data_IF_340561876683
#
_entry.id   IF_340561876683
#
_cell.length_a   1.000
_cell.length_b   1.000
_cell.length_c   1.000
_cell.angle_alpha   90.00
_cell.angle_beta   90.00
_cell.angle_gamma   90.00
#
_symmetry.space_group_name_H-M   'P 1'
#
loop_
_entity.id
_entity.type
_entity.pdbx_description
1 polymer ?
#
# COMPACT_ATOMS: atom_id res chain seq x y z
N UNK A 1 12.95 2.20 -16.96
CA UNK A 1 12.91 3.59 -16.94
C UNK A 1 13.77 3.86 -16.56
N UNK A 2 14.51 4.80 -17.02
CA UNK A 2 15.85 5.94 -16.42
C UNK A 2 15.50 6.89 -15.60
N UNK A 3 16.12 7.58 -14.96
CA UNK A 3 16.43 8.58 -13.78
C UNK A 3 17.40 9.70 -14.24
N UNK A 4 17.56 10.78 -14.44
CA UNK A 4 18.23 11.68 -14.83
C UNK A 4 17.84 12.67 -13.92
N UNK A 5 18.88 13.53 -13.15
CA UNK A 5 19.20 14.52 -11.84
C UNK A 5 20.07 15.51 -12.50
N UNK A 6 19.39 16.46 -12.67
CA UNK A 6 20.10 17.65 -13.37
C UNK A 6 20.25 18.94 -12.54
N UNK A 7 20.91 18.88 -11.13
CA UNK A 7 20.44 19.85 -10.05
C UNK A 7 19.63 19.56 -9.53
N UNK A 8 18.77 20.21 -9.26
CA UNK A 8 17.06 20.48 -8.82
C UNK A 8 16.04 19.87 -9.62
N UNK A 9 16.56 19.16 -10.80
CA UNK A 9 15.32 18.95 -11.69
C UNK A 9 15.29 17.55 -11.88
N UNK A 10 14.26 16.46 -11.65
CA UNK A 10 14.54 14.99 -12.10
C UNK A 10 14.04 15.14 -13.17
N UNK A 11 14.49 14.19 -14.13
CA UNK A 11 13.45 13.51 -15.45
C UNK A 11 13.42 12.25 -15.63
N UNK A 12 11.96 11.73 -15.74
CA UNK A 12 12.05 10.41 -15.84
C UNK A 12 11.55 10.29 -17.33
N UNK A 13 12.85 8.86 -17.84
CA UNK A 13 12.41 8.89 -19.64
C UNK A 13 12.10 7.59 -19.34
N UNK A 14 10.82 7.23 -20.29
CA UNK A 14 10.64 5.90 -20.35
C UNK A 14 11.26 5.21 -21.44
N UNK A 15 11.41 3.80 -21.46
CA UNK A 15 12.61 2.51 -22.28
C UNK A 15 11.27 1.89 -22.88
N UNK A 16 9.90 1.63 -22.93
CA UNK A 16 9.64 0.78 -22.99
C UNK A 16 7.53 1.50 -23.03
N UNK A 17 6.93 0.95 -24.01
CA UNK A 17 5.89 1.86 -24.03
C UNK A 17 4.88 1.47 -22.82
N UNK A 18 5.23 0.45 -22.25
CA UNK A 18 4.54 0.58 -20.77
C UNK A 18 4.71 1.87 -20.08
N UNK A 19 6.00 2.06 -19.87
CA UNK A 19 6.29 3.59 -18.98
C UNK A 19 5.81 4.56 -19.24
N UNK A 20 5.50 4.68 -20.79
CA UNK A 20 4.95 5.70 -21.25
C UNK A 20 3.79 5.61 -21.08
N UNK A 21 3.21 4.72 -20.92
CA UNK A 21 1.80 5.11 -20.30
C UNK A 21 1.49 5.39 -18.68
N UNK A 22 2.75 4.59 -17.98
CA UNK A 22 2.48 4.94 -16.79
C UNK A 22 2.95 6.80 -16.22
N UNK A 23 3.74 6.76 -17.00
CA UNK A 23 4.63 8.25 -17.28
C UNK A 23 3.18 9.29 -17.35
N UNK A 24 2.24 9.07 -18.39
CA UNK A 24 1.12 10.08 -18.63
C UNK A 24 0.59 10.25 -17.58
N UNK A 25 -0.46 8.71 -16.93
CA UNK A 25 -1.46 8.78 -15.66
C UNK A 25 -0.49 9.53 -14.73
N UNK A 26 1.11 9.30 -14.16
CA UNK A 26 1.49 10.23 -13.19
C UNK A 26 1.10 11.77 -13.71
N UNK A 27 1.47 12.50 -14.47
CA UNK A 27 1.67 13.71 -15.54
C UNK A 27 -0.18 13.94 -15.27
N UNK A 28 -0.91 13.14 -15.55
CA UNK A 28 -2.69 13.53 -15.67
C UNK A 28 -2.73 14.01 -13.68
N UNK A 29 -1.86 13.00 -12.54
CA UNK A 29 -2.28 13.26 -11.57
C UNK A 29 -1.85 14.35 -10.56
N UNK A 30 -0.25 14.65 -11.21
CA UNK A 30 0.30 15.99 -10.49
C UNK A 30 0.14 17.39 -11.18
N UNK A 31 0.00 17.47 -12.65
CA UNK A 31 -0.40 18.70 -13.85
C UNK A 31 -1.49 18.88 -13.68
N UNK A 32 -2.30 20.20 -13.00
CA UNK A 32 -3.40 20.94 -13.27
C UNK A 32 -3.10 21.61 -14.41
N UNK A 33 -4.23 21.89 -14.78
CA UNK A 33 -4.20 22.90 -15.96
C UNK A 33 -4.85 24.43 -15.24
N UNK A 34 -5.62 24.35 -14.88
CA UNK A 34 -6.34 25.48 -14.15
C UNK A 34 -5.71 25.97 -12.87
N UNK A 35 -4.99 24.96 -11.89
CA UNK A 35 -4.66 25.22 -10.74
C UNK A 35 -3.06 25.00 -10.45
N UNK A 36 -2.93 25.52 -9.09
CA UNK A 36 -1.12 24.93 -8.85
C UNK A 36 -1.28 23.37 -9.18
N UNK A 37 -0.32 23.36 -9.41
CA UNK A 37 0.02 21.42 -9.17
C UNK A 37 0.23 20.60 -8.21
N UNK A 38 -0.35 19.70 -8.04
CA UNK A 38 0.21 18.82 -6.88
C UNK A 38 1.52 18.39 -6.56
N UNK A 39 2.01 18.94 -4.89
CA UNK A 39 3.22 18.15 -4.83
C UNK A 39 3.15 17.17 -4.55
N UNK A 40 4.52 16.52 -5.13
CA UNK A 40 4.96 14.53 -4.80
C UNK A 40 5.94 14.81 -3.33
N UNK A 41 5.47 14.09 -2.69
CA UNK A 41 6.01 14.23 -0.86
C UNK A 41 6.32 12.93 -0.92
N UNK A 42 7.81 12.31 -0.67
CA UNK A 42 8.41 11.63 -0.44
C UNK A 42 7.94 10.32 0.53
N UNK A 43 7.78 8.88 0.62
CA UNK A 43 7.31 8.32 1.59
C UNK A 43 8.40 7.84 2.49
N UNK A 44 8.98 7.77 2.86
CA UNK A 44 10.00 7.29 4.18
C UNK A 44 10.96 7.12 3.88
N UNK A 45 12.32 6.25 3.84
CA UNK A 45 13.42 6.77 3.10
C UNK A 45 13.56 5.30 1.98
N UNK A 46 14.47 5.34 0.90
CA UNK A 46 15.09 4.62 0.39
C UNK A 46 16.41 4.15 0.83
N UNK A 47 16.33 2.63 0.68
CA UNK A 47 17.83 2.27 1.58
C UNK A 47 17.52 1.04 0.26
N UNK A 48 18.75 1.26 -0.78
CA UNK A 48 19.29 0.10 -1.76
C UNK A 48 19.98 -1.04 -1.28
N UNK A 49 19.06 -2.23 -1.88
CA UNK A 49 19.07 -4.04 -1.63
C UNK A 49 18.00 -4.04 -0.34
N UNK A 50 17.37 -3.40 0.18
CA UNK A 50 15.83 -3.46 1.05
C UNK A 50 14.33 -3.01 0.59
N UNK A 51 14.92 -1.87 0.08
CA UNK A 51 13.65 -1.07 -0.41
C UNK A 51 13.49 -1.50 -2.34
N UNK A 52 12.55 -1.99 -2.63
CA UNK A 52 12.29 -2.46 -4.63
C UNK A 52 11.94 -1.31 -5.20
N UNK A 53 11.22 0.11 -4.31
CA UNK A 53 10.82 0.75 -4.61
C UNK A 53 10.76 2.27 -3.60
N UNK A 54 10.66 3.71 -4.46
CA UNK A 54 10.51 4.77 -4.08
C UNK A 54 9.05 5.10 -3.60
N UNK A 55 8.52 6.01 -3.21
CA UNK A 55 6.91 5.96 -2.67
C UNK A 55 6.89 7.50 -2.82
N UNK A 56 5.58 8.10 -3.36
CA UNK A 56 5.82 9.41 -3.30
C UNK A 56 3.71 9.33 -2.77
N UNK A 57 3.59 10.52 -1.82
CA UNK A 57 2.53 10.98 -1.76
C UNK A 57 1.52 12.27 -2.51
N UNK A 58 0.95 12.57 -2.91
CA UNK A 58 0.48 13.37 -3.72
C UNK A 58 0.00 14.49 -2.87
N UNK A 59 0.20 15.73 -2.81
CA UNK A 59 -0.71 16.22 -2.07
C UNK A 59 -1.76 16.83 -2.30
N UNK A 60 -2.82 17.16 -1.51
CA UNK A 60 -3.91 17.22 -1.91
C UNK A 60 -4.94 16.01 -2.30
N UNK A 61 -4.61 14.67 -2.49
CA UNK A 61 -5.58 13.68 -2.95
C UNK A 61 -5.45 13.58 -1.34
N UNK A 62 -7.18 12.99 -0.79
CA UNK A 62 -7.01 11.59 -0.17
C UNK A 62 -7.21 10.87 -0.58
N UNK A 63 -5.90 10.58 0.31
CA UNK A 63 -6.05 9.07 -0.11
C UNK A 63 -6.49 8.07 0.19
N UNK A 64 -7.85 7.64 -0.52
CA UNK A 64 -8.45 6.09 -0.49
C UNK A 64 -6.89 5.45 -1.27
N UNK A 65 -5.96 5.20 0.09
CA UNK A 65 -5.80 3.94 -0.58
C UNK A 65 -6.02 2.86 -0.58
N UNK A 66 -6.38 2.48 -1.51
CA UNK A 66 -6.47 0.77 -2.05
C UNK A 66 -5.70 -0.14 -1.56
N UNK A 67 -4.91 -0.13 -0.01
CA UNK A 67 -4.29 -0.26 0.15
C UNK A 67 -5.37 -1.48 1.51
N UNK A 68 -6.14 -2.32 1.19
CA UNK A 68 -6.50 -3.39 1.75
C UNK A 68 -7.37 -4.67 1.32
N UNK A 69 -6.98 -5.27 0.65
CA UNK A 69 -7.92 -6.40 0.61
C UNK A 69 -8.68 -6.21 2.23
N UNK A 70 -10.05 -5.93 2.26
CA UNK A 70 -10.44 -5.63 3.54
C UNK A 70 -10.65 -7.42 4.06
N UNK A 71 -9.05 -7.80 4.79
CA UNK A 71 -8.65 -9.08 5.57
C UNK A 71 -10.16 -8.76 6.39
N UNK A 72 -10.86 -9.65 6.17
CA UNK A 72 -12.63 -9.94 7.28
C UNK A 72 -12.05 -10.68 8.58
N UNK A 73 -12.23 -9.86 9.62
CA UNK A 73 -11.52 -10.34 10.68
C UNK A 73 -12.86 -10.94 11.61
N UNK A 74 -12.42 -12.27 11.88
CA UNK A 74 -13.79 -13.00 12.56
C UNK A 74 -13.28 -13.44 14.40
N UNK A 75 -14.11 -13.12 14.96
CA UNK A 75 -14.13 -13.56 16.51
C UNK A 75 -13.89 -15.62 16.81
N UNK A 76 -12.79 -15.71 17.22
CA UNK A 76 -12.97 -16.94 17.73
C UNK A 76 -12.81 -16.73 19.24
N UNK A 77 -13.37 -17.68 19.85
CA UNK A 77 -13.59 -18.61 21.74
C UNK A 77 -12.81 -19.55 21.59
N UNK A 78 -12.41 -19.84 22.81
CA UNK A 78 -11.41 -20.75 23.53
C UNK A 78 -12.57 -21.82 24.19
N UNK A 79 -13.23 -22.91 23.92
CA UNK A 79 -14.40 -23.39 24.83
C UNK A 79 -13.57 -23.93 26.17
N UNK A 80 -12.13 -23.91 26.32
CA UNK A 80 -11.77 -24.49 27.41
C UNK A 80 -11.25 -23.58 28.41
N UNK A 81 -10.78 -21.97 27.78
CA UNK A 81 -10.40 -21.44 28.96
C UNK A 81 -11.00 -19.87 28.73
N UNK A 82 -12.00 -19.70 27.88
CA UNK A 82 -12.95 -18.55 27.52
C UNK A 82 -12.02 -17.67 26.29
N UNK A 83 -11.13 -17.61 26.22
CA UNK A 83 -10.25 -16.60 25.27
C UNK A 83 -10.77 -16.09 24.33
N UNK A 84 -11.25 -14.96 24.00
CA UNK A 84 -11.63 -14.49 22.74
C UNK A 84 -10.82 -13.84 21.92
N UNK A 85 -10.61 -13.81 20.62
CA UNK A 85 -9.36 -12.89 19.81
C UNK A 85 -10.08 -13.20 18.15
N UNK A 86 -9.72 -11.74 17.84
CA UNK A 86 -10.01 -11.30 16.88
C UNK A 86 -9.10 -12.10 15.02
N UNK A 87 -8.85 -12.59 14.99
CA UNK A 87 -8.63 -13.31 13.56
C UNK A 87 -8.22 -13.46 12.23
N UNK A 88 -7.53 -12.93 11.55
CA UNK A 88 -7.74 -12.85 9.87
C UNK A 88 -8.37 -14.23 9.32
N UNK A 89 -9.41 -13.94 8.21
CA UNK A 89 -10.08 -15.61 8.15
C UNK A 89 -9.39 -15.96 7.03
N UNK A 90 -8.27 -15.36 6.28
CA UNK A 90 -7.54 -15.96 5.43
C UNK A 90 -6.26 -16.85 5.82
N UNK A 91 -6.19 -16.64 7.35
CA UNK A 91 -5.10 -17.46 8.00
C UNK A 91 -5.97 -19.07 8.70
N UNK A 92 -5.01 -19.99 9.00
CA UNK A 92 -5.56 -21.17 9.92
C UNK A 92 -6.02 -20.93 10.81
N UNK A 93 -7.11 -21.42 11.47
CA UNK A 93 -7.86 -21.16 12.55
C UNK A 93 -6.99 -21.44 13.88
N UNK A 94 -7.14 -20.03 14.98
CA UNK A 94 -6.03 -19.76 16.04
C UNK A 94 -6.18 -21.16 16.61
N UNK A 95 -5.03 -20.95 17.28
CA UNK A 95 -5.00 -22.58 18.47
C UNK A 95 -4.73 -22.11 20.13
N UNK A 96 -5.88 -22.34 21.14
CA UNK A 96 -5.74 -21.97 22.12
C UNK A 96 -5.76 -23.25 22.89
N UNK A 97 -5.06 -23.48 24.16
CA UNK A 97 -5.27 -24.42 25.38
C UNK A 97 -4.93 -25.97 24.23
N UNK A 98 -4.28 -26.15 23.57
CA UNK A 98 -3.72 -27.04 22.47
C UNK A 98 -5.03 -27.68 21.52
N UNK A 99 -5.97 -26.95 21.13
CA UNK A 99 -7.06 -26.75 20.58
C UNK A 99 -7.54 -25.94 18.93
N UNK A 100 -7.99 -26.12 18.42
CA UNK A 100 -8.59 -24.91 17.38
C UNK A 100 -9.41 -24.13 18.04
N UNK A 101 -10.00 -22.69 18.11
CA UNK A 101 -10.66 -22.07 18.66
C UNK A 101 -11.92 -22.09 17.51
N UNK A 102 -12.99 -21.93 18.42
CA UNK A 102 -14.64 -22.05 17.36
C UNK A 102 -14.30 -20.55 17.07
N UNK A 103 -15.00 -20.46 16.21
CA UNK A 103 -15.58 -19.36 15.08
C UNK A 103 -16.80 -18.97 15.93
N UNK A 104 -17.38 -17.83 16.32
CA UNK A 104 -18.50 -16.95 16.38
C UNK A 104 -19.61 -16.26 15.81
N UNK A 105 -18.91 -15.89 14.56
CA UNK A 105 -19.15 -15.10 13.57
C UNK A 105 -19.26 -16.50 11.98
N UNK A 106 -19.60 -17.58 12.01
CA UNK A 106 -19.97 -18.68 11.38
C UNK A 106 -21.43 -19.02 11.57
#
# INVERSE_FOLDING_TARGET
>A
MRIEIEGAVIRLVPENEREVQDLNKLWELVARCEEENRKLLPIGMYVPGSSPYVQFYVEGLSAKADVSKVIKRVRYVCMVCNRMEEYPEDKPTPICCGQPMHNLDA
#
